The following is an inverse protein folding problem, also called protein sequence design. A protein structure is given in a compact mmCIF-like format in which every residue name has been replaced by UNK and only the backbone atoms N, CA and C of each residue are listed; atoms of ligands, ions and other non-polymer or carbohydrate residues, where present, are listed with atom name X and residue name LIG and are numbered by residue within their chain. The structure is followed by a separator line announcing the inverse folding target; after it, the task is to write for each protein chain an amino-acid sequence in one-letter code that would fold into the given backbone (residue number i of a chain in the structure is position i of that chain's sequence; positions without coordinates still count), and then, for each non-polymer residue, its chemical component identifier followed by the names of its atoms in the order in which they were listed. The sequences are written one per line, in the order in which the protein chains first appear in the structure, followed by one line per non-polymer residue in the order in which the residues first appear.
data_IF_241815891433
#
_entry.id   IF_241815891433
#
_cell.length_a   1.000
_cell.length_b   1.000
_cell.length_c   1.000
_cell.angle_alpha   90.00
_cell.angle_beta   90.00
_cell.angle_gamma   90.00
#
_symmetry.space_group_name_H-M   'P 1'
#
loop_
_entity.id
_entity.type
_entity.pdbx_description
1 polymer ?
#
# COMPACT_ATOMS: atom_id res chain seq x y z
N UNK A 1 12.85 11.24 -0.91
CA UNK A 1 13.31 12.19 -1.79
C UNK A 1 12.17 12.91 -2.33
N UNK A 2 11.07 12.95 -2.87
CA UNK A 2 9.84 13.80 -3.30
C UNK A 2 9.79 15.30 -2.59
N UNK A 3 9.61 15.04 -1.28
CA UNK A 3 9.16 16.54 -0.66
C UNK A 3 10.33 17.90 -0.94
N UNK A 4 11.59 17.06 -0.61
CA UNK A 4 12.53 17.55 -1.15
C UNK A 4 12.92 18.24 -2.40
N UNK A 5 12.34 17.13 -3.59
CA UNK A 5 12.53 17.94 -5.04
C UNK A 5 11.24 18.76 -4.98
N UNK A 6 10.55 19.22 -4.62
CA UNK A 6 9.21 20.04 -4.89
C UNK A 6 9.86 20.88 -3.87
N UNK A 7 10.41 21.11 -2.79
CA UNK A 7 10.23 22.35 -1.52
C UNK A 7 9.68 22.39 -1.07
N UNK A 8 8.97 21.16 -0.11
CA UNK A 8 8.32 21.04 0.64
C UNK A 8 9.35 20.71 1.99
N UNK A 9 8.91 20.81 3.57
CA UNK A 9 9.76 20.72 4.24
C UNK A 9 9.15 18.97 4.65
N UNK A 10 10.42 18.51 5.25
CA UNK A 10 10.29 16.92 5.56
C UNK A 10 9.82 16.63 6.92
N UNK A 11 8.63 16.34 7.30
CA UNK A 11 7.36 15.86 8.12
C UNK A 11 7.84 14.89 8.55
N UNK A 12 9.39 14.65 9.51
CA UNK A 12 9.53 12.99 10.16
C UNK A 12 8.53 12.31 10.60
N UNK A 13 7.07 13.32 11.30
CA UNK A 13 6.46 12.53 12.33
C UNK A 13 5.33 12.26 10.98
N UNK A 14 4.76 12.69 10.13
CA UNK A 14 4.01 12.21 9.26
C UNK A 14 4.62 10.98 8.72
N UNK A 15 5.75 11.34 7.97
CA UNK A 15 6.13 10.15 7.50
C UNK A 15 6.32 8.71 8.27
N UNK A 16 6.52 8.77 9.46
CA UNK A 16 6.75 7.64 10.51
C UNK A 16 4.94 7.03 10.55
N UNK A 17 3.73 7.96 10.59
CA UNK A 17 2.72 7.45 10.95
C UNK A 17 2.06 6.82 9.39
N UNK A 18 2.68 7.26 8.27
CA UNK A 18 2.65 7.00 6.70
C UNK A 18 2.96 5.43 6.88
N UNK A 19 4.46 5.63 7.13
CA UNK A 19 4.78 3.96 7.49
C UNK A 19 4.91 3.22 8.01
N UNK A 20 3.75 3.32 9.85
CA UNK A 20 3.02 2.38 10.75
C UNK A 20 1.57 1.98 9.80
N UNK A 21 1.04 3.52 8.96
CA UNK A 21 -0.08 3.08 8.48
C UNK A 21 -0.06 2.02 7.25
N UNK A 22 1.03 2.23 6.50
CA UNK A 22 1.29 1.37 5.17
C UNK A 22 1.79 0.09 5.48
N UNK A 23 2.19 -0.21 6.82
CA UNK A 23 2.54 -1.74 7.56
C UNK A 23 1.19 -2.51 7.55
N UNK A 24 0.41 -1.50 8.29
CA UNK A 24 -1.04 -2.16 8.81
C UNK A 24 -1.84 -2.70 7.36
N UNK A 25 -1.90 -2.11 6.46
CA UNK A 25 -2.36 -2.45 5.08
C UNK A 25 -1.76 -3.67 4.67
N UNK A 26 -0.33 -3.80 4.73
CA UNK A 26 0.47 -4.73 4.20
C UNK A 26 0.35 -6.12 4.78
N UNK A 27 -0.61 -6.05 6.31
CA UNK A 27 -0.26 -7.02 6.83
C UNK A 27 -1.62 -7.87 6.31
N UNK A 28 -2.65 -6.77 5.93
CA UNK A 28 -4.06 -7.37 5.52
C UNK A 28 -3.73 -7.86 4.16
N UNK A 29 -2.93 -7.02 3.23
CA UNK A 29 -3.02 -7.86 2.21
C UNK A 29 -2.13 -8.92 2.66
N UNK A 30 -1.21 -9.45 3.00
CA UNK A 30 -0.63 -10.74 3.44
C UNK A 30 -1.42 -11.99 3.94
N UNK A 31 -3.02 -11.63 4.63
CA UNK A 31 -3.64 -12.12 5.29
C UNK A 31 -4.64 -12.70 4.65
N UNK A 32 -4.93 -11.92 3.61
CA UNK A 32 -6.04 -12.22 2.50
C UNK A 32 -5.07 -13.21 1.79
N UNK A 33 -4.44 -12.56 1.03
CA UNK A 33 -3.24 -13.57 -0.34
C UNK A 33 -2.68 -15.04 0.37
N UNK A 34 -2.43 -15.19 1.56
CA UNK A 34 -2.35 -16.43 2.77
C UNK A 34 -3.50 -17.38 2.39
N UNK A 35 -4.62 -16.51 2.46
CA UNK A 35 -5.88 -17.60 2.39
C UNK A 35 -6.65 -17.47 0.76
N UNK A 36 -5.82 -16.75 -0.40
CA UNK A 36 -7.39 -16.55 -1.27
C UNK A 36 -6.18 -16.17 -2.29
N UNK A 37 -6.15 -16.98 -3.67
CA UNK A 37 -5.22 -16.65 -4.57
C UNK A 37 -5.32 -15.17 -5.19
N UNK A 38 -6.32 -14.05 -4.94
CA UNK A 38 -6.23 -12.95 -5.17
C UNK A 38 -6.87 -11.87 -3.94
N UNK A 39 -7.03 -10.53 -4.02
CA UNK A 39 -7.41 -9.85 -2.93
C UNK A 39 -9.02 -10.11 -2.90
N UNK A 40 -9.03 -10.33 -3.92
CA UNK A 40 -10.89 -11.05 -4.09
C UNK A 40 -11.46 -12.05 -3.67
N UNK A 41 -10.74 -13.01 -3.58
CA UNK A 41 -10.83 -14.47 -3.53
C UNK A 41 -10.23 -15.09 -4.70
N UNK A 42 -10.88 -16.23 -5.17
CA UNK A 42 -10.26 -17.30 -6.10
C UNK A 42 -10.85 -16.47 -7.51
N UNK A 43 -11.25 -15.79 -7.87
CA UNK A 43 -10.74 -14.66 -9.37
C UNK A 43 -10.43 -13.33 -9.06
N UNK A 44 -9.52 -13.20 -10.34
CA UNK A 44 -9.21 -11.94 -10.56
C UNK A 44 -10.26 -10.73 -10.94
N UNK A 45 -9.96 -9.71 -10.04
CA UNK A 45 -11.43 -8.99 -10.03
C UNK A 45 -10.69 -7.48 -9.80
N UNK A 46 -11.52 -6.60 -10.15
CA UNK A 46 -11.49 -4.84 -10.01
C UNK A 46 -10.53 -4.48 -8.75
N UNK A 47 -10.91 -5.76 -7.92
CA UNK A 47 -9.77 -5.01 -6.63
C UNK A 47 -8.27 -5.08 -7.30
N UNK A 48 -7.70 -6.15 -7.59
CA UNK A 48 -6.62 -6.61 -8.33
C UNK A 48 -5.88 -5.54 -8.60
N UNK A 49 -6.73 -5.21 -10.01
CA UNK A 49 -6.56 -3.98 -10.90
C UNK A 49 -6.67 -2.41 -10.32
N UNK A 50 -7.07 -2.17 -9.23
CA UNK A 50 -6.99 -0.98 -8.80
C UNK A 50 -4.95 -0.65 -7.66
N UNK A 51 -5.35 -2.65 -6.85
CA UNK A 51 -4.01 -2.40 -6.44
C UNK A 51 -2.69 -2.90 -7.07
N UNK A 52 -2.63 -2.77 -8.46
CA UNK A 52 -1.64 -3.77 -8.74
C UNK A 52 -1.05 -2.16 -9.63
N UNK A 53 0.56 -1.71 -8.74
CA UNK A 53 1.24 -0.51 -9.28
C UNK A 53 1.12 0.03 -10.66
N UNK A 54 0.60 0.60 -11.49
CA UNK A 54 0.56 0.93 -12.97
C UNK A 54 2.10 1.24 -12.86
N UNK A 55 2.59 0.75 -14.13
CA UNK A 55 3.50 0.42 -14.27
C UNK A 55 4.09 2.22 -15.40
#
# INVERSE_FOLDING_TARGET
MFASKMGFPHDENLIKESEEKLGKVLDIYEERLSKNKYLAGDFFSLADLSHLPFT
#
